data_IF_272603110327
#
_entry.id   IF_272603110327
#
_cell.length_a   1.000
_cell.length_b   1.000
_cell.length_c   1.000
_cell.angle_alpha   90.00
_cell.angle_beta   90.00
_cell.angle_gamma   90.00
#
_symmetry.space_group_name_H-M   'P 1'
#
loop_
_entity.id
_entity.type
_entity.pdbx_description
1 polymer ?
#
# COMPACT_ATOMS: atom_id res chain seq x y z
N UNK A 1 95.35 -0.29 -4.04
CA UNK A 1 95.28 1.03 -3.39
C UNK A 1 93.76 0.69 -3.21
N UNK A 2 93.45 0.83 -2.20
CA UNK A 2 92.62 2.01 -1.34
C UNK A 2 91.57 2.65 -2.27
N UNK A 3 90.55 2.46 -1.55
CA UNK A 3 89.09 3.22 -0.91
C UNK A 3 88.27 4.01 -1.56
N UNK A 4 86.84 4.40 -1.62
CA UNK A 4 86.23 4.51 -0.31
C UNK A 4 84.65 4.47 -0.93
N UNK A 5 84.01 3.70 0.09
CA UNK A 5 82.85 4.10 1.05
C UNK A 5 81.97 4.95 0.54
N UNK A 6 81.22 5.16 0.55
CA UNK A 6 80.05 6.33 1.42
C UNK A 6 78.62 6.12 1.25
N UNK A 7 77.70 5.29 1.79
CA UNK A 7 76.32 5.86 2.05
C UNK A 7 76.06 6.83 1.22
N UNK A 8 74.59 6.40 0.57
CA UNK A 8 73.03 6.82 1.16
C UNK A 8 72.21 6.16 1.24
N UNK A 9 72.22 5.54 2.48
CA UNK A 9 70.55 5.20 2.90
C UNK A 9 70.04 6.32 3.09
N UNK A 10 68.24 6.05 3.11
CA UNK A 10 67.72 6.22 4.28
C UNK A 10 66.31 7.38 3.18
N UNK A 11 65.86 6.87 2.51
CA UNK A 11 64.63 8.02 2.26
C UNK A 11 63.31 7.51 1.29
N UNK A 12 63.26 5.80 1.42
CA UNK A 12 62.50 5.39 0.65
C UNK A 12 60.96 4.47 2.28
N UNK A 13 61.10 4.54 3.65
CA UNK A 13 60.50 3.86 4.04
C UNK A 13 59.32 4.76 5.02
N UNK A 14 59.15 6.03 4.61
CA UNK A 14 58.32 6.50 4.86
C UNK A 14 57.25 7.28 4.18
N UNK A 15 56.66 6.20 3.61
CA UNK A 15 55.62 6.76 2.39
C UNK A 15 54.35 5.72 2.14
N UNK A 16 54.87 4.85 3.27
CA UNK A 16 53.51 3.30 3.35
C UNK A 16 52.92 3.43 4.24
N UNK A 17 53.31 4.41 5.61
CA UNK A 17 52.28 4.08 6.60
C UNK A 17 51.07 5.22 6.86
N UNK A 18 51.14 6.26 5.77
CA UNK A 18 49.89 7.38 5.70
C UNK A 18 48.72 6.68 4.42
N UNK A 19 48.91 5.48 3.86
CA UNK A 19 47.56 5.51 2.92
C UNK A 19 47.02 4.22 3.55
N UNK A 20 47.12 3.50 5.03
CA UNK A 20 46.54 2.27 5.26
C UNK A 20 45.43 2.84 5.98
N UNK A 21 45.59 4.22 6.28
CA UNK A 21 43.89 4.96 7.55
C UNK A 21 42.93 5.84 6.59
N UNK A 22 42.66 5.51 5.24
CA UNK A 22 42.09 6.39 4.69
C UNK A 22 40.94 5.20 4.63
N UNK A 23 41.00 3.99 4.92
CA UNK A 23 40.05 3.26 4.06
C UNK A 23 39.02 2.46 5.37
N UNK A 24 38.97 3.25 6.32
CA UNK A 24 38.18 2.59 7.90
C UNK A 24 36.49 3.43 7.88
N UNK A 25 36.47 4.85 6.60
CA UNK A 25 35.89 5.44 7.15
C UNK A 25 33.96 5.39 5.94
N UNK A 26 34.15 4.02 5.66
CA UNK A 26 32.92 3.29 5.11
C UNK A 26 32.15 2.79 6.55
N UNK A 27 32.24 3.02 7.14
CA UNK A 27 30.76 2.92 8.91
C UNK A 27 29.25 2.90 7.82
N UNK A 28 28.84 1.67 7.60
CA UNK A 28 27.49 1.15 7.71
C UNK A 28 27.05 1.87 8.24
N UNK A 29 26.07 2.49 7.45
CA UNK A 29 25.05 3.43 7.99
C UNK A 29 24.05 2.35 8.47
N UNK A 30 23.48 2.24 9.77
CA UNK A 30 22.35 1.10 10.07
C UNK A 30 21.45 1.23 9.76
N UNK A 31 21.17 2.74 9.06
CA UNK A 31 19.63 2.40 8.21
C UNK A 31 19.29 1.42 6.47
N UNK A 32 20.78 1.01 6.24
CA UNK A 32 20.42 0.60 4.87
C UNK A 32 19.61 -1.07 4.84
N UNK A 33 19.18 -1.55 6.34
CA UNK A 33 18.51 -2.52 6.50
C UNK A 33 16.77 -2.45 6.55
N UNK A 34 16.64 -1.24 5.96
CA UNK A 34 14.89 -1.21 5.95
C UNK A 34 14.62 -2.32 4.76
N UNK A 35 14.03 -3.17 5.07
CA UNK A 35 13.67 -4.10 4.20
C UNK A 35 12.42 -3.16 3.16
N UNK A 36 12.78 -3.25 2.07
CA UNK A 36 12.10 -2.71 0.97
C UNK A 36 10.67 -3.92 1.14
N UNK A 37 9.73 -3.50 2.07
CA UNK A 37 8.35 -3.59 1.49
C UNK A 37 7.15 -4.11 2.61
N UNK A 38 7.96 -4.45 3.78
CA UNK A 38 6.60 -4.36 4.71
C UNK A 38 6.37 -3.72 5.42
N UNK A 39 4.85 -2.78 5.32
CA UNK A 39 4.66 -2.17 6.16
C UNK A 39 4.29 -2.22 7.69
N UNK A 40 4.69 -1.61 8.37
CA UNK A 40 4.36 -1.94 9.79
C UNK A 40 2.76 -2.65 10.30
N UNK A 41 3.07 -3.52 10.85
CA UNK A 41 1.94 -4.50 11.21
C UNK A 41 0.93 -3.46 12.25
N UNK A 42 -0.77 -3.38 11.51
CA UNK A 42 -1.67 -2.70 12.08
C UNK A 42 -1.64 -1.10 11.31
N UNK A 43 -0.98 -1.16 10.66
CA UNK A 43 -0.77 0.58 9.80
C UNK A 43 -2.00 0.41 9.27
N UNK A 44 -2.61 1.86 8.25
CA UNK A 44 -3.14 1.81 7.01
C UNK A 44 -2.31 1.41 6.23
N UNK A 45 -0.86 1.76 6.09
CA UNK A 45 -0.23 1.13 4.36
C UNK A 45 -0.10 -0.47 4.48
N UNK A 46 0.16 -1.28 5.62
CA UNK A 46 -0.64 -2.49 5.58
C UNK A 46 -1.98 -2.84 4.95
N UNK A 47 -2.70 -2.54 5.54
CA UNK A 47 -3.92 -2.37 4.77
C UNK A 47 -4.13 -2.51 3.45
N UNK A 48 -3.65 -1.38 2.81
CA UNK A 48 -3.61 -1.26 1.80
C UNK A 48 -2.79 -1.92 0.23
N UNK A 49 -1.34 -2.08 1.13
CA UNK A 49 -0.54 -2.68 0.45
C UNK A 49 -0.27 -4.82 0.32
N UNK A 50 -1.08 -5.34 1.83
CA UNK A 50 -0.82 -6.74 2.05
C UNK A 50 -2.27 -6.96 2.30
N UNK A 51 -3.06 -6.40 2.59
CA UNK A 51 -4.92 -6.63 2.57
C UNK A 51 -5.61 -7.07 1.21
N UNK A 52 -5.14 -5.47 0.76
CA UNK A 52 -5.76 -5.16 -0.20
C UNK A 52 -7.11 -4.21 0.15
N UNK A 53 -7.43 -2.61 0.10
CA UNK A 53 -8.32 -1.99 0.58
C UNK A 53 -9.45 -1.60 -0.74
N UNK A 54 -9.69 -2.69 -1.55
CA UNK A 54 -10.58 -2.42 -2.77
C UNK A 54 -10.71 -4.09 -3.41
N UNK A 55 -12.88 -4.01 -3.56
CA UNK A 55 -12.76 -4.68 -4.38
C UNK A 55 -13.30 -4.42 -5.99
N UNK A 56 -13.44 -4.99 -6.77
CA UNK A 56 -13.82 -4.94 -8.11
C UNK A 56 -15.20 -5.88 -8.31
N UNK A 57 -16.28 -5.14 -9.54
CA UNK A 57 -17.45 -5.68 -9.53
C UNK A 57 -17.66 -5.97 -11.09
N UNK A 58 -18.51 -6.48 -12.04
CA UNK A 58 -18.49 -6.63 -13.18
C UNK A 58 -19.49 -5.46 -13.59
N UNK A 59 -19.82 -5.60 -14.78
CA UNK A 59 -20.79 -4.65 -15.28
C UNK A 59 -21.64 -4.74 -14.89
N UNK A 60 -22.56 -3.38 -14.37
CA UNK A 60 -23.89 -3.22 -13.82
C UNK A 60 -23.91 -4.45 -12.25
N UNK A 61 -23.22 -5.00 -12.26
CA UNK A 61 -24.10 -6.14 -10.82
C UNK A 61 -23.11 -5.61 -9.90
N UNK A 62 -23.52 -6.04 -8.95
CA UNK A 62 -23.25 -5.60 -7.21
C UNK A 62 -22.73 -7.07 -6.27
N UNK A 63 -22.79 -8.11 -6.75
CA UNK A 63 -22.30 -9.37 -6.56
C UNK A 63 -20.80 -9.56 -6.42
N UNK A 64 -20.81 -10.04 -5.12
CA UNK A 64 -19.06 -10.50 -4.81
C UNK A 64 -18.32 -11.18 -5.35
N UNK A 65 -17.45 -11.47 -6.56
CA UNK A 65 -16.94 -12.67 -7.09
C UNK A 65 -15.94 -12.99 -6.03
N UNK A 66 -16.10 -14.53 -6.18
CA UNK A 66 -14.80 -15.16 -5.26
C UNK A 66 -13.55 -14.51 -4.72
N UNK A 67 -13.13 -13.86 -6.01
CA UNK A 67 -11.82 -13.00 -5.51
C UNK A 67 -11.98 -11.55 -4.70
N UNK A 68 -12.99 -10.91 -5.03
CA UNK A 68 -13.47 -9.98 -4.07
C UNK A 68 -13.92 -10.65 -2.48
N UNK A 69 -14.59 -11.87 -2.30
CA UNK A 69 -14.72 -12.39 -1.20
C UNK A 69 -13.36 -12.84 -0.55
N UNK A 70 -12.28 -13.41 -1.45
CA UNK A 70 -11.38 -13.17 -0.42
C UNK A 70 -10.46 -12.29 0.06
N UNK A 71 -10.81 -11.61 -0.91
CA UNK A 71 -10.35 -10.04 -0.42
C UNK A 71 -10.39 -9.56 0.93
N UNK A 72 -12.17 -9.56 1.34
CA UNK A 72 -12.77 -9.28 1.86
C UNK A 72 -12.89 -10.32 3.64
N UNK A 73 -12.62 -11.55 3.11
CA UNK A 73 -12.40 -11.88 4.27
C UNK A 73 -11.07 -11.70 4.52
N UNK A 74 -9.75 -11.14 4.27
CA UNK A 74 -8.82 -10.85 4.62
C UNK A 74 -9.10 -9.32 5.46
N UNK A 75 -9.51 -8.67 4.99
CA UNK A 75 -10.31 -7.43 5.48
C UNK A 75 -10.78 -7.56 6.60
N UNK A 76 -11.58 -8.67 6.62
CA UNK A 76 -12.21 -9.07 8.17
C UNK A 76 -11.16 -9.11 9.25
N UNK A 77 -10.96 -9.90 8.94
CA UNK A 77 -9.77 -10.67 9.96
C UNK A 77 -8.79 -9.54 10.64
N UNK A 78 -8.21 -8.52 9.44
CA UNK A 78 -7.43 -7.37 9.95
C UNK A 78 -8.46 -6.36 10.50
N UNK A 79 -9.47 -5.97 10.45
CA UNK A 79 -10.12 -5.29 10.82
C UNK A 79 -10.97 -5.60 12.48
N UNK A 80 -11.06 -6.94 12.13
CA UNK A 80 -11.59 -7.50 13.80
C UNK A 80 -10.30 -7.69 14.71
N UNK A 81 -9.12 -7.94 14.12
CA UNK A 81 -7.51 -7.82 14.93
C UNK A 81 -7.42 -6.48 15.19
N UNK A 82 -7.46 -5.28 14.48
CA UNK A 82 -7.09 -4.00 14.98
C UNK A 82 -8.63 -3.48 14.59
N UNK A 83 -9.27 -3.47 16.09
CA UNK A 83 -10.82 -3.00 16.35
C UNK A 83 -10.97 -1.51 16.16
N UNK A 84 -9.46 -0.99 16.48
CA UNK A 84 -9.63 0.58 16.45
C UNK A 84 -9.59 1.49 15.54
N UNK A 85 -9.81 0.87 14.38
CA UNK A 85 -9.77 1.69 13.68
C UNK A 85 -11.51 1.83 13.02
N UNK A 86 -12.09 2.75 12.60
CA UNK A 86 -13.66 3.36 11.70
C UNK A 86 -13.37 3.29 10.54
N UNK A 87 -14.31 3.03 9.48
CA UNK A 87 -13.85 3.16 7.83
C UNK A 87 -14.52 3.15 7.09
N UNK A 88 -14.71 4.09 6.25
CA UNK A 88 -15.87 4.30 5.49
C UNK A 88 -15.49 3.11 4.00
N UNK A 89 -16.77 2.85 3.18
CA UNK A 89 -16.66 1.90 1.92
C UNK A 89 -17.13 2.88 1.07
N UNK A 90 -16.37 3.35 0.24
CA UNK A 90 -16.52 3.78 -0.95
C UNK A 90 -17.32 3.27 -2.71
N UNK A 91 -18.26 3.58 -2.82
CA UNK A 91 -18.88 2.33 -3.92
C UNK A 91 -18.69 3.43 -5.13
N UNK A 92 -18.55 3.22 -5.98
CA UNK A 92 -18.11 3.48 -7.46
C UNK A 92 -18.16 2.86 -8.70
N UNK A 93 -18.24 3.71 -9.74
CA UNK A 93 -19.12 2.61 -11.11
C UNK A 93 -18.04 3.69 -12.22
N UNK A 94 -18.16 2.97 -13.16
CA UNK A 94 -17.59 3.29 -14.42
C UNK A 94 -18.53 4.13 -14.96
N UNK A 95 -18.18 5.11 -16.17
CA UNK A 95 -18.47 6.43 -16.59
C UNK A 95 -19.78 6.39 -17.45
N UNK A 96 -20.34 4.80 -18.13
CA UNK A 96 -21.67 4.98 -18.67
C UNK A 96 -22.84 5.05 -17.98
N UNK A 97 -24.00 5.61 -18.50
CA UNK A 97 -25.59 5.73 -17.82
C UNK A 97 -25.01 7.17 -17.23
N UNK A 98 -26.40 7.33 -16.58
CA UNK A 98 -26.80 8.83 -15.94
C UNK A 98 -25.55 8.87 -14.62
N UNK A 99 -25.98 10.17 -14.31
CA UNK A 99 -25.17 10.17 -12.71
C UNK A 99 -25.86 9.55 -11.79
N UNK A 100 -27.42 9.80 -11.81
CA UNK A 100 -28.03 9.03 -10.69
C UNK A 100 -28.03 7.55 -10.78
N UNK A 101 -28.16 7.08 -11.92
CA UNK A 101 -28.09 5.37 -11.95
C UNK A 101 -27.06 4.89 -11.42
N UNK A 102 -25.61 6.19 -11.73
CA UNK A 102 -24.58 5.18 -11.48
C UNK A 102 -24.35 5.65 -9.52
N UNK A 103 -24.61 6.78 -9.05
CA UNK A 103 -25.20 6.84 -7.41
C UNK A 103 -25.53 6.09 -6.96
N UNK A 104 -26.66 5.80 -7.41
CA UNK A 104 -27.43 4.21 -6.90
C UNK A 104 -26.47 2.69 -6.94
N UNK A 105 -26.02 2.46 -7.88
CA UNK A 105 -25.16 1.79 -8.35
C UNK A 105 -24.09 1.56 -7.28
N UNK A 106 -23.07 2.65 -7.12
CA UNK A 106 -22.26 2.70 -6.47
C UNK A 106 -22.34 2.54 -4.56
N UNK A 107 -23.99 3.17 -4.60
CA UNK A 107 -24.50 2.70 -3.70
C UNK A 107 -25.03 1.18 -2.73
N UNK A 108 -25.38 0.61 -3.69
CA UNK A 108 -25.61 -0.74 -3.62
C UNK A 108 -23.95 -1.41 -3.77
N UNK A 109 -22.76 -1.65 -4.18
CA UNK A 109 -21.96 -2.02 -4.41
C UNK A 109 -21.11 -1.71 -2.70
N UNK A 110 -21.59 -0.86 -2.14
CA UNK A 110 -20.67 -0.46 -0.76
C UNK A 110 -21.38 -1.24 0.29
N UNK A 111 -22.86 -1.10 0.01
CA UNK A 111 -23.55 -1.98 0.88
C UNK A 111 -23.36 -3.76 0.56
N UNK A 112 -23.52 -4.22 -0.35
CA UNK A 112 -23.19 -5.44 -0.67
C UNK A 112 -21.41 -5.89 0.16
N UNK A 113 -20.58 -4.84 0.56
CA UNK A 113 -19.35 -5.13 0.52
C UNK A 113 -19.45 -4.57 2.45
N UNK A 114 -20.29 -3.63 2.71
CA UNK A 114 -20.32 -3.79 4.30
C UNK A 114 -21.50 -4.58 4.64
N UNK A 115 -22.23 -5.34 4.42
CA UNK A 115 -22.97 -6.66 4.68
C UNK A 115 -22.12 -7.97 4.55
N UNK A 116 -21.33 -8.36 4.01
CA UNK A 116 -20.21 -8.93 3.80
C UNK A 116 -19.03 -9.15 4.90
N UNK A 117 -18.88 -7.53 5.37
CA UNK A 117 -17.96 -7.27 6.68
C UNK A 117 -18.56 -7.70 7.56
N UNK A 118 -20.15 -7.43 7.68
CA UNK A 118 -21.09 -7.59 9.01
C UNK A 118 -20.62 -8.71 9.06
N UNK A 119 -21.35 -9.90 8.48
CA UNK A 119 -21.80 -11.83 8.25
C UNK A 119 -20.11 -12.14 8.75
N UNK A 120 -18.68 -11.61 8.47
CA UNK A 120 -17.49 -12.36 8.78
C UNK A 120 -17.37 -11.18 10.55
N UNK A 121 -17.75 -10.62 11.48
CA UNK A 121 -17.64 -10.24 12.09
C UNK A 121 -17.89 -8.74 12.71
N UNK A 122 -17.12 -8.31 11.69
CA UNK A 122 -17.30 -6.47 11.75
C UNK A 122 -18.15 -5.39 12.55
N UNK A 123 -18.30 -4.85 13.32
CA UNK A 123 -19.08 -4.22 13.94
C UNK A 123 -19.91 -3.33 12.77
N UNK A 124 -20.79 -3.61 12.78
CA UNK A 124 -21.55 -2.26 12.13
C UNK A 124 -21.90 -0.47 12.46
N UNK A 125 -21.08 -0.47 13.53
CA UNK A 125 -21.15 0.64 13.64
C UNK A 125 -19.71 1.20 13.79
N UNK A 126 -18.79 0.60 13.38
CA UNK A 126 -17.44 1.14 12.76
C UNK A 126 -17.57 1.31 11.13
N UNK A 127 -18.55 1.13 10.74
CA UNK A 127 -18.67 1.40 8.57
C UNK A 127 -19.31 2.61 8.60
N UNK A 128 -18.94 3.38 7.62
CA UNK A 128 -20.19 4.00 7.03
C UNK A 128 -20.09 3.54 5.53
N UNK A 129 -21.07 3.55 4.85
CA UNK A 129 -21.12 3.80 3.16
C UNK A 129 -21.21 5.16 2.35
N UNK A 130 -20.83 5.02 1.78
CA UNK A 130 -20.43 6.86 0.51
C UNK A 130 -20.63 5.48 -1.03
N UNK A 131 -21.21 6.59 -1.65
CA UNK A 131 -21.62 6.47 -3.42
C UNK A 131 -20.85 7.86 -3.72
N UNK A 132 -19.95 7.72 -4.43
CA UNK A 132 -19.24 8.35 -5.80
C UNK A 132 -19.80 8.50 -6.98
N UNK A 133 -20.14 7.69 -7.54
CA UNK A 133 -20.76 7.09 -8.40
C UNK A 133 -19.79 6.89 -9.53
N UNK A 134 -20.00 7.79 -10.66
CA UNK A 134 -18.77 7.67 -11.39
C UNK A 134 -18.25 8.76 -11.60
N UNK A 135 -18.09 9.64 -10.35
CA UNK A 135 -17.90 11.17 -10.23
C UNK A 135 -16.20 11.01 -9.64
N UNK A 136 -15.88 9.97 -9.51
CA UNK A 136 -14.05 9.53 -8.87
C UNK A 136 -13.41 8.22 -9.75
N UNK A 137 -12.99 8.67 -10.73
CA UNK A 137 -12.99 7.94 -11.81
C UNK A 137 -10.88 7.54 -11.11
N UNK A 138 -10.69 6.46 -11.59
CA UNK A 138 -9.17 6.25 -11.35
C UNK A 138 -8.22 5.92 -12.60
N UNK A 139 -9.29 5.42 -13.14
CA UNK A 139 -8.48 4.87 -15.00
C UNK A 139 -9.75 6.02 -16.26
N UNK A 140 -9.20 7.07 -17.03
CA UNK A 140 -9.96 7.81 -17.88
C UNK A 140 -9.54 7.06 -19.12
N UNK A 141 -10.47 6.19 -19.87
CA UNK A 141 -10.10 6.18 -21.37
C UNK A 141 -11.87 5.79 -21.58
N UNK A 142 -12.27 5.58 -23.06
CA UNK A 142 -13.28 4.89 -22.93
C UNK A 142 -13.15 3.55 -23.86
N UNK A 143 -12.94 3.07 -22.61
CA UNK A 143 -12.48 0.97 -22.88
C UNK A 143 -12.66 0.53 -21.54
N UNK A 144 -13.02 -0.99 -21.99
CA UNK A 144 -12.65 -1.81 -20.84
C UNK A 144 -11.97 -1.69 -19.52
N UNK A 145 -10.63 -1.22 -20.26
CA UNK A 145 -9.46 -1.29 -19.23
C UNK A 145 -9.62 -0.43 -18.16
N UNK A 146 -10.19 1.05 -18.43
CA UNK A 146 -10.83 1.72 -17.50
C UNK A 146 -11.84 1.16 -16.69
N UNK A 147 -13.20 0.92 -17.69
CA UNK A 147 -14.11 0.72 -17.01
C UNK A 147 -13.76 -0.53 -15.98
N UNK A 148 -13.27 -1.57 -15.86
CA UNK A 148 -13.11 -2.47 -14.81
C UNK A 148 -12.44 -2.36 -13.92
N UNK A 149 -11.40 -0.63 -13.60
CA UNK A 149 -10.90 0.32 -12.96
C UNK A 149 -11.53 0.75 -12.24
N UNK A 150 -12.69 1.10 -12.95
CA UNK A 150 -13.82 1.94 -11.99
C UNK A 150 -14.54 1.49 -11.27
N UNK A 151 -15.29 0.27 -11.35
CA UNK A 151 -16.44 -0.64 -11.31
C UNK A 151 -15.69 -0.98 -10.04
N UNK A 152 -15.54 -0.37 -8.50
CA UNK A 152 -14.83 -0.68 -7.27
C UNK A 152 -15.68 -0.13 -6.25
N UNK A 153 -15.39 -0.95 -4.93
CA UNK A 153 -15.58 -0.21 -3.91
C UNK A 153 -14.41 -0.67 -3.07
N UNK A 154 -13.99 0.32 -2.64
CA UNK A 154 -13.02 1.02 -1.77
C UNK A 154 -13.01 0.64 -0.16
N UNK A 155 -12.37 0.54 0.96
CA UNK A 155 -12.84 0.90 2.54
C UNK A 155 -11.57 1.49 2.48
N UNK A 156 -11.96 2.56 3.21
CA UNK A 156 -10.90 3.64 3.85
C UNK A 156 -11.17 3.65 4.75
N UNK A 157 -9.73 3.23 5.52
CA UNK A 157 -9.71 3.72 6.99
C UNK A 157 -9.48 5.23 7.61
N UNK A 158 -10.33 5.14 8.46
CA UNK A 158 -10.20 6.84 8.80
C UNK A 158 -9.50 6.90 9.70
N UNK A 159 -8.62 8.42 10.35
CA UNK A 159 -7.75 8.62 11.46
C UNK A 159 -8.76 7.97 12.56
N UNK A 160 -7.32 7.75 13.62
CA UNK A 160 -7.60 7.06 14.65
C UNK A 160 -8.12 8.34 15.27
N UNK A 161 -8.81 8.34 15.88
CA UNK A 161 -9.72 9.50 16.89
C UNK A 161 -10.53 10.96 15.90
N UNK A 162 -10.73 10.55 14.55
CA UNK A 162 -11.98 11.20 13.95
C UNK A 162 -13.33 11.07 14.24
#
# INVERSE_FOLDING_TARGET
MIRMLRHLGGARAAFIVGFALLAAACAKNPMDGAALGSAPPGSPQEFIVSVGDRVFFESDQTDLSAQAQATLDKQAQWLNHYAKYTFTIEGHADERGTREYNIALGARRAESVRNYLVGRGVAASRMRTISYGKERPVAVCNDISCWSQNRRAVTVLNAAGS
#
